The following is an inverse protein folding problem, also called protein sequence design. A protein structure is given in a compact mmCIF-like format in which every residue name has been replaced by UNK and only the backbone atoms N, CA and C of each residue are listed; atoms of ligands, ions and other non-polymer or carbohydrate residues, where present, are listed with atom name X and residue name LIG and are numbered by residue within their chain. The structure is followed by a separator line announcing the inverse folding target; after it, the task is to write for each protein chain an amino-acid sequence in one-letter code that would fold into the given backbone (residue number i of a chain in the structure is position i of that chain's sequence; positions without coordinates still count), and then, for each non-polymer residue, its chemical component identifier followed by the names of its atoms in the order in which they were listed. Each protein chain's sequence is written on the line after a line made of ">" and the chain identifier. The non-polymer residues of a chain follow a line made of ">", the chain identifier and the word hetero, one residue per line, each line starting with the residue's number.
data_IF_834357303916
#
_entry.id   IF_834357303916
#
_cell.length_a   1.000
_cell.length_b   1.000
_cell.length_c   1.000
_cell.angle_alpha   90.00
_cell.angle_beta   90.00
_cell.angle_gamma   90.00
#
_symmetry.space_group_name_H-M   'P 1'
#
loop_
_entity.id
_entity.type
_entity.pdbx_description
1 polymer ?
#
# COMPACT_ATOMS: atom_id res chain seq x y z
N UNK A 1 6.97 -14.29 -11.83
CA UNK A 1 6.05 -14.26 -10.23
C UNK A 1 4.95 -13.69 -10.81
N UNK A 2 3.92 -14.70 -10.05
CA UNK A 2 2.60 -13.94 -10.04
C UNK A 2 2.21 -13.34 -8.52
N UNK A 3 1.66 -12.33 -8.01
CA UNK A 3 1.25 -11.39 -7.07
C UNK A 3 -0.40 -11.72 -6.83
N UNK A 4 -0.68 -12.04 -6.15
CA UNK A 4 -1.63 -12.38 -5.70
C UNK A 4 -2.19 -12.40 -4.10
N UNK A 5 -1.29 -12.09 -3.15
CA UNK A 5 -1.26 -11.53 -1.75
C UNK A 5 -1.15 -10.15 -1.85
N UNK A 6 -2.11 -9.92 -0.77
CA UNK A 6 -1.28 -8.21 -0.41
C UNK A 6 -1.34 -7.82 0.88
N UNK A 7 -0.78 -6.89 1.42
CA UNK A 7 -0.38 -6.79 2.71
C UNK A 7 -0.68 -5.15 3.09
N UNK A 8 -1.83 -4.76 4.01
CA UNK A 8 -2.21 -3.24 4.34
C UNK A 8 -1.87 -3.18 5.68
N UNK A 9 -1.01 -2.46 5.88
CA UNK A 9 -0.92 -1.69 7.02
C UNK A 9 -1.49 -0.51 7.63
N UNK A 10 -2.31 -0.86 8.57
CA UNK A 10 -3.14 -0.52 9.43
C UNK A 10 -3.14 0.12 11.04
N UNK A 11 -1.92 -0.21 11.29
CA UNK A 11 -1.62 -0.22 12.27
C UNK A 11 -1.31 1.16 13.49
N UNK A 12 -1.22 2.15 12.45
CA UNK A 12 -0.61 3.35 13.33
C UNK A 12 -1.62 4.39 14.03
N UNK A 13 -0.87 4.27 15.09
CA UNK A 13 -1.79 4.79 16.63
C UNK A 13 -2.61 6.54 16.45
N UNK A 14 -2.18 6.68 14.99
CA UNK A 14 -3.03 8.20 15.26
C UNK A 14 -3.72 8.35 14.30
N UNK A 15 -3.38 7.39 13.52
CA UNK A 15 -4.21 7.08 12.23
C UNK A 15 -5.43 6.12 11.73
N UNK A 16 -5.57 5.34 13.24
CA UNK A 16 -6.47 4.21 13.61
C UNK A 16 -8.16 4.05 13.06
N UNK A 17 -8.76 5.87 13.00
CA UNK A 17 -9.92 6.06 12.32
C UNK A 17 -9.65 6.16 11.16
N UNK A 18 -8.61 6.49 10.16
CA UNK A 18 -8.29 6.85 8.68
C UNK A 18 -9.42 5.88 7.65
N UNK A 19 -8.82 4.31 8.12
CA UNK A 19 -9.38 3.65 6.94
C UNK A 19 -10.95 3.48 7.31
N UNK A 20 -11.49 3.39 8.41
CA UNK A 20 -12.98 3.54 8.92
C UNK A 20 -14.45 4.23 8.37
N UNK A 21 -13.35 5.60 7.85
CA UNK A 21 -13.77 7.24 7.46
C UNK A 21 -14.80 6.45 6.09
N UNK A 22 -16.03 7.06 6.38
CA UNK A 22 -16.37 7.27 5.02
C UNK A 22 -16.04 8.22 4.02
N UNK A 23 -15.79 7.56 2.94
CA UNK A 23 -15.78 8.47 1.76
C UNK A 23 -16.51 8.15 0.51
N UNK A 24 -16.51 8.86 -0.35
CA UNK A 24 -17.80 8.81 -2.21
C UNK A 24 -16.98 9.03 -2.84
N UNK A 25 -16.52 7.31 -3.53
CA UNK A 25 -16.10 7.41 -4.66
C UNK A 25 -16.01 7.39 -5.61
N UNK A 26 -15.34 7.21 -6.83
CA UNK A 26 -15.50 7.78 -8.63
C UNK A 26 -17.10 8.30 -8.76
N UNK A 27 -17.98 6.81 -8.91
CA UNK A 27 -18.72 6.73 -9.27
C UNK A 27 -20.07 7.05 -8.38
N UNK A 28 -19.51 8.07 -6.85
CA UNK A 28 -20.68 8.67 -6.12
C UNK A 28 -20.87 7.72 -4.98
N UNK A 29 -20.61 6.54 -4.81
CA UNK A 29 -20.95 5.59 -4.12
C UNK A 29 -20.36 5.83 -2.50
N UNK A 30 -21.23 6.23 -1.75
CA UNK A 30 -20.40 5.88 -0.19
C UNK A 30 -19.42 4.73 0.44
N UNK A 31 -18.33 4.80 0.42
CA UNK A 31 -17.57 3.59 0.75
C UNK A 31 -16.57 3.92 2.18
N UNK A 32 -16.41 2.91 2.98
CA UNK A 32 -15.07 2.74 3.29
C UNK A 32 -14.29 3.58 2.86
N UNK A 33 -12.55 4.30 3.36
CA UNK A 33 -11.59 4.36 2.94
C UNK A 33 -10.84 2.95 2.30
N UNK A 34 -10.51 2.22 3.42
CA UNK A 34 -10.53 0.68 3.39
C UNK A 34 -11.05 -0.19 2.32
N UNK A 35 -12.00 0.15 2.19
CA UNK A 35 -12.94 -0.76 1.14
C UNK A 35 -12.30 -0.05 0.01
N UNK A 36 -12.08 1.34 -0.53
CA UNK A 36 -11.77 1.86 -1.74
C UNK A 36 -10.32 1.05 -2.03
N UNK A 37 -9.46 0.63 -0.70
CA UNK A 37 -7.60 0.72 -0.83
C UNK A 37 -7.79 -0.95 -1.44
N UNK A 38 -9.22 -1.76 -0.75
CA UNK A 38 -9.36 -3.39 -1.15
C UNK A 38 -9.45 -3.62 -2.88
N UNK A 39 -10.52 -2.60 -3.01
CA UNK A 39 -11.08 -2.23 -4.37
C UNK A 39 -9.91 -2.01 -5.31
N UNK A 40 -8.69 -1.48 -4.60
CA UNK A 40 -7.45 -1.07 -5.82
C UNK A 40 -6.67 -2.45 -5.87
N UNK A 41 -6.61 -2.96 -5.03
CA UNK A 41 -5.74 -4.45 -4.80
C UNK A 41 -6.69 -5.53 -5.84
N UNK A 42 -8.63 -5.12 -5.44
CA UNK A 42 -8.26 -6.49 -6.22
C UNK A 42 -8.74 -6.17 -7.21
N UNK A 43 -8.53 -5.32 -8.18
CA UNK A 43 -8.49 -5.09 -9.21
C UNK A 43 -7.07 -5.30 -9.90
N UNK A 44 -6.10 -5.54 -9.31
CA UNK A 44 -4.76 -6.01 -9.77
C UNK A 44 -4.89 -7.61 -9.71
N UNK A 45 -5.61 -8.04 -9.34
CA UNK A 45 -5.90 -9.56 -9.37
C UNK A 45 -5.44 -10.32 -8.10
N UNK A 46 -5.34 -9.16 -7.01
CA UNK A 46 -5.23 -9.99 -5.57
C UNK A 46 -6.39 -11.05 -4.81
N UNK A 47 -6.20 -12.07 -4.23
CA UNK A 47 -6.90 -12.63 -3.65
C UNK A 47 -6.92 -12.94 -2.28
N UNK A 48 -6.21 -12.62 -1.57
CA UNK A 48 -5.95 -12.69 -0.30
C UNK A 48 -5.29 -11.46 0.64
N UNK A 49 -5.26 -10.96 1.37
CA UNK A 49 -5.09 -9.44 2.26
C UNK A 49 -5.11 -9.96 3.07
N UNK A 50 -3.67 -9.58 3.90
CA UNK A 50 -3.52 -9.75 5.05
C UNK A 50 -3.97 -8.21 5.50
N UNK A 51 -4.48 -7.70 6.64
CA UNK A 51 -4.74 -6.48 7.20
C UNK A 51 -4.40 -6.12 8.95
N UNK A 52 -2.85 -5.47 8.68
CA UNK A 52 -1.96 -5.04 10.22
C UNK A 52 -2.72 -4.29 10.90
N UNK A 53 -3.74 -4.95 11.72
CA UNK A 53 -4.16 -3.63 12.72
C UNK A 53 -3.67 -3.50 13.97
N UNK A 54 -3.80 -2.31 14.63
CA UNK A 54 -3.29 -2.37 15.86
C UNK A 54 -4.16 -3.40 17.11
N UNK A 55 -3.28 -3.57 18.11
CA UNK A 55 -3.63 -4.63 19.04
C UNK A 55 -5.27 -4.12 19.95
N UNK A 56 -5.94 -4.95 19.51
CA UNK A 56 -7.50 -5.12 19.87
C UNK A 56 -8.57 -4.31 18.60
N UNK A 57 -7.59 -3.84 17.57
CA UNK A 57 -8.88 -2.98 16.36
C UNK A 57 -9.74 -4.55 15.28
N UNK A 58 -9.46 -5.97 15.42
CA UNK A 58 -9.34 -6.83 14.46
C UNK A 58 -10.66 -6.98 14.37
N UNK A 59 -11.61 -6.69 15.68
CA UNK A 59 -12.89 -6.82 15.29
C UNK A 59 -13.87 -5.60 14.86
N UNK A 60 -13.16 -5.01 15.04
CA UNK A 60 -14.16 -3.42 14.19
C UNK A 60 -14.05 -2.91 12.79
N UNK A 61 -12.38 -3.84 12.21
CA UNK A 61 -12.48 -3.81 11.08
C UNK A 61 -12.84 -5.20 10.21
N UNK A 62 -13.15 -6.31 10.59
CA UNK A 62 -13.70 -6.86 10.30
C UNK A 62 -15.08 -7.14 10.03
N UNK A 63 -15.84 -6.73 11.09
CA UNK A 63 -17.58 -5.94 11.02
C UNK A 63 -17.67 -4.89 10.01
N UNK A 64 -16.56 -4.04 9.78
CA UNK A 64 -16.52 -2.75 8.97
C UNK A 64 -16.58 -3.40 7.39
N UNK A 65 -15.58 -4.44 6.96
CA UNK A 65 -15.35 -5.10 5.48
C UNK A 65 -15.80 -6.22 5.14
N UNK A 66 -17.67 -6.70 5.76
CA UNK A 66 -18.15 -7.91 5.74
C UNK A 66 -18.54 -7.78 3.98
N UNK A 67 -18.86 -6.69 3.21
CA UNK A 67 -19.11 -7.03 1.85
C UNK A 67 -17.58 -7.23 0.78
N UNK A 68 -16.85 -7.27 1.04
CA UNK A 68 -15.42 -7.84 0.08
C UNK A 68 -15.65 -9.09 0.23
N UNK A 69 -15.41 -9.17 -1.35
CA UNK A 69 -15.08 -10.33 -2.24
C UNK A 69 -13.10 -10.88 -2.25
N UNK A 70 -12.59 -10.33 -1.50
CA UNK A 70 -11.30 -10.96 -1.13
C UNK A 70 -11.23 -11.28 0.21
N UNK A 71 -10.20 -12.79 0.32
CA UNK A 71 -10.05 -13.49 1.60
C UNK A 71 -9.25 -12.41 2.53
N UNK A 72 -9.95 -12.04 3.50
CA UNK A 72 -9.13 -11.60 4.36
C UNK A 72 -8.99 -11.93 5.69
N UNK A 73 -7.29 -11.49 5.86
CA UNK A 73 -7.08 -11.99 7.25
C UNK A 73 -6.47 -10.78 8.17
N UNK A 74 -6.24 -10.78 9.69
CA UNK A 74 -6.06 -9.63 10.33
C UNK A 74 -5.04 -10.53 11.04
N UNK A 75 -3.67 -9.28 11.20
CA UNK A 75 -3.08 -9.35 12.14
C UNK A 75 -2.43 -8.44 13.48
N UNK A 76 -2.60 -8.38 14.37
CA UNK A 76 -2.54 -7.52 15.09
C UNK A 76 -0.85 -7.06 15.89
N UNK A 77 -0.51 -5.58 15.39
CA UNK A 77 0.72 -5.76 16.03
C UNK A 77 0.80 -5.21 17.47
N UNK A 78 1.02 -6.06 18.20
CA UNK A 78 1.47 -5.98 19.70
C UNK A 78 2.93 -5.31 19.83
N UNK A 79 2.94 -4.17 20.83
CA UNK A 79 3.91 -3.43 21.04
C UNK A 79 4.90 -2.73 19.49
N UNK A 80 3.98 -1.82 18.93
CA UNK A 80 4.40 -1.17 17.94
C UNK A 80 6.02 -0.62 17.77
N UNK A 81 6.88 -1.27 16.70
CA UNK A 81 8.16 -1.15 16.62
C UNK A 81 8.82 -0.46 15.78
N UNK A 82 7.53 0.18 14.61
CA UNK A 82 7.65 1.37 13.42
C UNK A 82 6.89 0.43 12.26
N UNK A 83 6.97 0.75 10.94
CA UNK A 83 6.50 0.44 9.82
C UNK A 83 7.34 -1.11 9.55
N UNK A 84 8.37 -1.05 9.32
CA UNK A 84 8.94 -2.55 9.15
C UNK A 84 8.85 -3.71 10.15
N UNK A 85 7.95 -3.50 11.44
CA UNK A 85 7.61 -4.42 12.21
C UNK A 85 6.26 -4.67 11.87
N UNK A 86 4.99 -3.71 11.63
CA UNK A 86 4.07 -3.92 11.05
C UNK A 86 4.37 -4.80 9.63
N UNK A 87 5.39 -4.58 8.90
CA UNK A 87 5.21 -5.78 7.51
C UNK A 87 5.52 -7.01 8.19
N UNK A 88 6.45 -6.82 9.17
CA UNK A 88 6.74 -8.30 9.25
C UNK A 88 5.80 -9.35 10.81
N UNK A 89 4.61 -8.72 11.18
CA UNK A 89 3.66 -9.05 11.69
C UNK A 89 2.93 -10.04 10.39
N UNK A 90 3.02 -9.97 9.18
CA UNK A 90 1.98 -10.61 8.37
C UNK A 90 3.18 -11.56 7.57
N UNK A 91 4.67 -11.59 8.62
CA UNK A 91 5.59 -12.26 7.63
C UNK A 91 4.70 -14.12 7.68
N UNK A 92 3.55 -14.56 8.22
CA UNK A 92 3.29 -15.66 8.36
C UNK A 92 2.30 -16.46 7.18
N UNK A 93 1.34 -15.12 6.72
CA UNK A 93 0.63 -15.21 5.30
C UNK A 93 1.56 -14.74 4.58
N UNK A 94 2.76 -13.67 4.74
CA UNK A 94 2.78 -14.05 3.28
C UNK A 94 4.01 -15.24 2.77
N UNK A 95 4.79 -15.70 4.10
CA UNK A 95 5.51 -16.77 3.81
C UNK A 95 6.86 -16.33 2.92
N UNK A 96 6.70 -17.20 1.91
CA UNK A 96 7.59 -16.72 0.42
C UNK A 96 7.11 -16.17 -0.73
N UNK A 97 5.94 -15.71 -0.78
CA UNK A 97 5.38 -15.56 -1.69
C UNK A 97 5.61 -13.95 -2.28
N UNK A 98 5.58 -13.52 -3.26
CA UNK A 98 5.41 -12.09 -3.71
C UNK A 98 4.10 -11.51 -3.05
N UNK A 99 4.45 -9.97 -2.28
CA UNK A 99 2.89 -9.57 -2.50
C UNK A 99 2.84 -7.82 -2.86
N UNK A 100 2.06 -7.36 -2.85
CA UNK A 100 1.54 -6.17 -2.77
C UNK A 100 1.23 -5.34 -1.43
N UNK A 101 2.24 -4.51 -1.42
CA UNK A 101 2.21 -3.86 0.49
C UNK A 101 1.50 -2.44 -0.05
N UNK A 102 0.34 -2.30 0.50
CA UNK A 102 -0.18 -0.98 0.49
C UNK A 102 -0.68 -0.63 2.12
N UNK A 103 -0.53 0.82 2.42
CA UNK A 103 -0.91 1.51 3.60
C UNK A 103 -2.51 2.10 3.60
N UNK A 104 -2.37 2.17 4.64
CA UNK A 104 -4.43 2.03 5.11
C UNK A 104 -4.58 4.36 4.89
N UNK A 105 -3.96 4.78 4.56
CA UNK A 105 -4.16 6.22 5.50
C UNK A 105 -3.48 7.03 3.29
N UNK A 106 -3.35 6.42 2.41
CA UNK A 106 -3.67 6.66 1.23
C UNK A 106 -4.24 6.11 0.39
N UNK A 107 -5.16 7.20 -0.59
CA UNK A 107 -5.65 6.89 -1.58
C UNK A 107 -5.05 6.73 -2.90
N UNK A 108 -5.20 5.83 -3.66
CA UNK A 108 -4.78 5.34 -5.16
C UNK A 108 -5.15 5.89 -6.02
N UNK A 109 -4.98 7.26 -6.79
CA UNK A 109 -5.75 7.97 -7.71
C UNK A 109 -4.56 7.52 -9.03
N UNK A 110 -5.09 7.02 -9.95
CA UNK A 110 -4.72 7.07 -11.53
C UNK A 110 -5.32 7.95 -12.22
N UNK A 111 -4.86 8.42 -13.21
CA UNK A 111 -5.41 9.08 -14.84
C UNK A 111 -5.48 8.54 -15.36
N UNK A 112 -4.96 6.82 -15.52
CA UNK A 112 -5.00 6.11 -16.74
C UNK A 112 -6.45 5.49 -16.63
N UNK A 113 -6.19 4.27 -17.82
CA UNK A 113 -7.22 3.12 -17.85
C UNK A 113 -7.46 2.31 -16.51
N UNK A 114 -5.67 1.71 -16.24
CA UNK A 114 -5.56 0.54 -15.20
C UNK A 114 -5.13 1.72 -13.91
N UNK A 115 -5.71 1.15 -12.97
CA UNK A 115 -5.34 1.49 -11.71
C UNK A 115 -3.80 1.53 -11.50
N UNK A 116 -3.68 2.05 -10.42
CA UNK A 116 -2.00 2.62 -9.44
C UNK A 116 -1.56 0.62 -9.30
N UNK A 117 -2.21 -0.25 -8.60
CA UNK A 117 -2.18 -0.97 -8.04
C UNK A 117 -1.98 -1.95 -9.43
N UNK A 118 -2.65 -2.06 -10.59
CA UNK A 118 -2.52 -2.67 -11.64
C UNK A 118 -1.22 -2.51 -12.39
N UNK A 119 -0.69 -0.87 -12.36
CA UNK A 119 0.20 -0.59 -13.00
C UNK A 119 1.43 -1.34 -12.44
N UNK A 120 1.56 -1.23 -11.14
CA UNK A 120 2.96 -1.43 -10.44
C UNK A 120 2.46 -3.28 -9.83
N UNK A 121 2.08 -3.85 -10.05
CA UNK A 121 1.71 -5.73 -10.40
C UNK A 121 2.32 -5.55 -10.76
N UNK A 122 1.67 -5.30 -12.48
CA UNK A 122 2.36 -5.39 -13.84
C UNK A 122 4.24 -5.65 -14.30
N UNK A 123 4.45 -4.18 -13.44
CA UNK A 123 5.75 -3.42 -13.64
C UNK A 123 6.55 -5.02 -12.78
N UNK A 124 6.51 -4.65 -11.48
CA UNK A 124 6.99 -5.84 -10.98
C UNK A 124 6.73 -7.48 -11.08
N UNK A 125 5.66 -8.26 -11.82
CA UNK A 125 5.80 -9.51 -12.02
C UNK A 125 6.43 -9.50 -13.81
N UNK A 126 6.39 -8.12 -14.68
CA UNK A 126 7.57 -8.27 -16.08
C UNK A 126 9.10 -8.26 -15.28
N UNK A 127 9.55 -7.12 -14.67
CA UNK A 127 11.34 -6.94 -14.36
C UNK A 127 11.40 -8.50 -13.14
N UNK A 128 10.28 -9.07 -12.56
CA UNK A 128 10.83 -10.02 -11.20
C UNK A 128 11.65 -9.64 -9.83
N UNK A 129 11.25 -7.95 -9.70
CA UNK A 129 11.79 -7.43 -8.89
C UNK A 129 11.34 -6.90 -7.96
N UNK A 130 11.46 -6.72 -6.67
CA UNK A 130 10.63 -5.27 -5.47
C UNK A 130 10.53 -4.07 -6.74
N UNK A 131 9.47 -3.66 -6.98
CA UNK A 131 8.91 -1.97 -7.50
C UNK A 131 8.04 -1.14 -6.20
N UNK A 132 8.63 0.17 -6.21
CA UNK A 132 7.91 1.03 -5.57
C UNK A 132 7.02 1.68 -5.71
N UNK A 133 5.75 2.06 -5.93
CA UNK A 133 4.85 3.32 -6.81
C UNK A 133 5.74 5.04 -6.11
N UNK A 134 6.31 5.64 -7.27
CA UNK A 134 6.58 6.89 -6.35
C UNK A 134 5.87 8.21 -7.19
N UNK A 135 5.40 9.01 -6.96
CA UNK A 135 5.60 10.16 -7.60
C UNK A 135 6.20 11.75 -7.18
N UNK A 136 6.63 12.41 -8.43
CA UNK A 136 7.30 13.78 -8.30
C UNK A 136 6.97 14.75 -7.45
N UNK A 137 7.44 15.13 -6.29
CA UNK A 137 7.34 16.11 -5.53
C UNK A 137 8.12 17.81 -5.75
N UNK A 138 7.36 18.66 -4.98
CA UNK A 138 8.14 20.08 -4.98
C UNK A 138 9.71 19.82 -4.06
N UNK A 139 10.27 20.42 -4.58
CA UNK A 139 11.83 20.59 -3.33
C UNK A 139 11.61 21.31 -1.93
N UNK A 140 10.51 21.50 -1.96
CA UNK A 140 10.36 22.47 -0.27
C UNK A 140 8.94 21.51 0.48
N UNK A 141 8.73 20.11 -0.41
CA UNK A 141 7.97 19.21 0.59
C UNK A 141 8.79 17.80 0.81
N UNK A 142 9.68 17.86 0.15
CA UNK A 142 11.07 16.72 0.83
C UNK A 142 11.50 16.36 2.13
N UNK A 143 11.36 17.47 2.67
CA UNK A 143 11.48 17.47 4.26
C UNK A 143 10.13 16.52 5.08
N UNK A 144 9.16 16.23 4.11
CA UNK A 144 7.83 16.00 4.87
C UNK A 144 7.98 14.49 4.18
N UNK A 145 8.01 13.55 3.49
CA UNK A 145 8.24 12.31 2.77
C UNK A 145 9.96 11.58 2.62
N UNK A 146 9.58 10.33 2.42
CA UNK A 146 10.52 9.22 2.42
C UNK A 146 10.51 9.85 0.48
N UNK A 147 12.02 9.94 0.54
CA UNK A 147 12.39 10.28 -1.33
C UNK A 147 13.45 9.03 -1.85
N UNK A 148 13.04 8.87 -2.73
CA UNK A 148 14.06 8.28 -3.74
C UNK A 148 14.57 8.95 -5.00
N UNK A 149 15.61 8.36 -5.20
CA UNK A 149 16.72 9.26 -6.20
C UNK A 149 17.31 7.80 -7.00
N UNK A 150 17.33 7.90 -8.18
CA UNK A 150 17.56 6.78 -9.06
C UNK A 150 17.73 7.27 -10.71
N UNK A 151 17.94 6.29 -11.37
CA UNK A 151 18.45 6.79 -12.59
C UNK A 151 17.39 5.86 -13.55
N UNK A 152 16.70 6.63 -14.40
CA UNK A 152 15.81 6.50 -15.61
C UNK A 152 16.70 4.34 -16.35
N UNK A 153 15.69 4.21 -16.48
CA UNK A 153 15.46 2.66 -17.08
C UNK A 153 15.25 3.17 -18.60
N UNK A 154 16.21 2.68 -18.97
CA UNK A 154 16.02 2.23 -20.72
C UNK A 154 15.51 3.68 -21.45
N UNK A 155 14.59 3.54 -22.23
CA UNK A 155 13.50 4.22 -22.78
C UNK A 155 12.06 4.37 -21.85
N UNK A 156 11.74 3.75 -20.85
CA UNK A 156 10.64 4.25 -20.35
C UNK A 156 10.93 5.69 -19.97
N UNK A 157 9.69 6.03 -19.71
CA UNK A 157 9.60 7.40 -19.24
C UNK A 157 8.81 7.82 -17.77
N UNK A 158 8.87 6.68 -17.19
CA UNK A 158 7.92 6.09 -15.44
C UNK A 158 8.97 5.12 -14.73
N UNK A 159 10.09 4.73 -14.97
CA UNK A 159 10.49 3.50 -14.46
C UNK A 159 11.87 3.91 -14.11
N UNK A 160 12.42 3.71 -12.93
CA UNK A 160 13.43 4.22 -12.52
C UNK A 160 14.55 3.00 -11.78
N UNK A 161 15.56 2.74 -11.58
CA UNK A 161 16.53 2.08 -11.10
C UNK A 161 16.84 2.48 -9.82
N UNK A 162 16.59 1.94 -8.26
CA UNK A 162 16.64 3.43 -7.31
C UNK A 162 18.05 2.92 -7.15
N UNK A 163 18.46 4.24 -6.78
CA UNK A 163 20.47 3.76 -6.45
C UNK A 163 19.93 4.57 -4.84
N UNK A 164 19.24 5.17 -4.23
CA UNK A 164 18.79 5.80 -2.99
C UNK A 164 17.75 6.26 -2.35
N UNK A 165 17.57 5.62 -1.29
CA UNK A 165 16.23 6.15 -0.65
C UNK A 165 16.67 7.14 0.90
N UNK A 166 16.05 8.14 0.92
CA UNK A 166 16.16 9.31 1.87
C UNK A 166 14.95 9.52 2.73
N UNK A 167 15.23 9.32 4.16
CA UNK A 167 14.09 9.71 5.11
C UNK A 167 14.00 11.17 5.46
N UNK A 168 12.86 12.28 4.93
CA UNK A 168 12.66 13.41 5.21
C UNK A 168 14.21 14.27 4.75
N UNK A 169 14.28 14.20 3.73
CA UNK A 169 16.17 14.88 3.63
C UNK A 169 15.77 15.94 3.49
N UNK A 170 16.93 17.34 3.91
CA UNK A 170 17.04 18.47 3.57
C UNK A 170 17.14 18.83 1.80
N UNK A 171 17.06 20.63 1.58
CA UNK A 171 17.14 20.50 0.50
C UNK A 171 18.66 20.52 0.13
N UNK A 172 19.06 20.61 0.62
CA UNK A 172 20.94 20.29 0.41
C UNK A 172 21.47 19.05 0.49
N UNK A 173 20.25 17.95 0.72
CA UNK A 173 20.88 16.58 0.83
C UNK A 173 20.31 15.78 -0.30
#
# INVERSE_FOLDING_TARGET
>A
MKIQKAVITAAGPDQRSLPLQSLVDRVGTEKRALAIILDEAASAGIEEVCIVVHEGDADVYAQTLQDSDLRITYTEQVNPRGYGHALYCAREFVNQDPFLHLVSDHLYVSHDVQTCAQQLVAIAEQENVAVSAVQPTRESMLPYYGVIGGLREGRSKSLYSVQQALEKPTPTQ
#
